data_IF_723699598344
#
_entry.id   IF_723699598344
#
_cell.length_a   1.000
_cell.length_b   1.000
_cell.length_c   1.000
_cell.angle_alpha   90.00
_cell.angle_beta   90.00
_cell.angle_gamma   90.00
#
_symmetry.space_group_name_H-M   'P 1'
#
loop_
_entity.id
_entity.type
_entity.pdbx_description
1 polymer ?
#
# COMPACT_ATOMS: atom_id res chain seq x y z
N UNK A 1 -15.41 -21.39 -14.93
CA UNK A 1 -14.95 -19.59 -14.54
C UNK A 1 -14.21 -19.61 -15.98
N UNK A 2 -14.51 -18.45 -16.67
CA UNK A 2 -13.94 -18.18 -17.72
C UNK A 2 -12.97 -16.23 -17.41
N UNK A 3 -11.76 -16.35 -18.33
CA UNK A 3 -10.98 -15.10 -17.38
C UNK A 3 -11.97 -13.92 -18.03
N UNK A 4 -13.42 -14.10 -18.96
CA UNK A 4 -14.02 -13.14 -19.38
C UNK A 4 -14.94 -12.47 -18.22
N UNK A 5 -14.93 -13.10 -17.40
CA UNK A 5 -15.74 -13.04 -16.10
C UNK A 5 -14.89 -11.85 -15.11
N UNK A 6 -14.08 -11.50 -15.29
CA UNK A 6 -13.31 -10.44 -14.52
C UNK A 6 -13.62 -9.42 -14.47
N UNK A 7 -13.68 -8.61 -12.96
CA UNK A 7 -14.52 -7.13 -12.53
C UNK A 7 -13.70 -6.36 -11.85
N UNK A 8 -12.41 -7.00 -11.22
CA UNK A 8 -11.68 -6.24 -10.58
C UNK A 8 -10.25 -6.69 -10.52
N UNK A 9 -9.52 -5.73 -10.91
CA UNK A 9 -8.08 -6.27 -11.25
C UNK A 9 -7.07 -5.51 -9.58
N UNK A 10 -6.71 -6.43 -9.06
CA UNK A 10 -6.03 -5.65 -8.02
C UNK A 10 -4.61 -5.71 -8.02
N UNK A 11 -3.38 -4.57 -8.22
CA UNK A 11 -2.04 -4.40 -8.50
C UNK A 11 -1.02 -4.47 -7.37
N UNK A 12 -0.31 -4.70 -6.95
CA UNK A 12 0.65 -3.89 -6.23
C UNK A 12 1.67 -3.45 -7.06
N UNK A 13 2.34 -2.05 -6.26
CA UNK A 13 3.24 -1.07 -7.14
C UNK A 13 4.89 -1.63 -6.75
N UNK A 14 5.30 -1.63 -6.09
CA UNK A 14 6.93 -1.89 -5.98
C UNK A 14 7.16 -3.41 -6.00
N UNK A 15 8.17 -3.70 -7.15
CA UNK A 15 8.38 -5.10 -7.60
C UNK A 15 7.48 -5.60 -8.23
N UNK A 16 6.02 -5.49 -8.80
CA UNK A 16 5.17 -5.64 -9.26
C UNK A 16 4.62 -5.19 -10.59
N UNK A 17 3.79 -3.55 -10.20
CA UNK A 17 3.67 -3.01 -11.79
C UNK A 17 4.62 -1.60 -12.13
N UNK A 18 5.56 -1.58 -10.89
CA UNK A 18 6.59 -0.51 -11.17
C UNK A 18 8.17 -1.39 -11.22
N UNK A 19 8.60 -0.49 -12.56
CA UNK A 19 9.86 -1.25 -12.90
C UNK A 19 11.33 -0.79 -11.55
N UNK A 20 12.29 -1.12 -11.39
CA UNK A 20 13.13 -0.78 -10.78
C UNK A 20 13.40 0.87 -10.56
N UNK A 21 13.34 1.29 -11.28
CA UNK A 21 13.25 3.00 -11.64
C UNK A 21 12.15 3.41 -10.96
N UNK A 22 11.29 2.60 -10.17
CA UNK A 22 9.79 3.14 -10.37
C UNK A 22 9.08 3.77 -11.10
N UNK A 23 8.64 3.69 -12.44
CA UNK A 23 8.24 3.73 -13.73
C UNK A 23 7.37 2.78 -13.76
N UNK A 24 6.23 3.08 -14.14
CA UNK A 24 4.51 1.97 -14.46
C UNK A 24 5.06 2.00 -16.23
N UNK A 25 4.45 1.13 -16.93
CA UNK A 25 4.80 0.58 -18.25
C UNK A 25 3.62 1.94 -18.70
N UNK A 26 3.97 2.46 -19.58
CA UNK A 26 3.36 3.68 -19.82
C UNK A 26 1.74 2.93 -20.96
N UNK A 27 1.59 1.70 -21.17
CA UNK A 27 0.02 1.53 -21.53
C UNK A 27 -0.94 1.01 -20.56
N UNK A 28 0.04 1.35 -19.24
CA UNK A 28 -1.28 0.67 -18.19
C UNK A 28 -2.55 1.60 -17.77
N UNK A 29 -2.13 3.38 -18.22
CA UNK A 29 -3.12 4.24 -18.23
C UNK A 29 -4.03 3.80 -18.97
N UNK A 30 -3.71 3.64 -20.62
CA UNK A 30 -4.94 3.46 -21.67
C UNK A 30 -5.25 1.69 -21.42
N UNK A 31 -4.64 1.55 -20.77
CA UNK A 31 -5.36 -0.34 -20.29
C UNK A 31 -6.35 -0.09 -19.42
N UNK A 32 -6.28 0.79 -18.06
CA UNK A 32 -7.47 1.09 -17.64
C UNK A 32 -8.30 2.12 -17.69
N UNK A 33 -8.32 2.80 -18.93
CA UNK A 33 -9.18 3.46 -19.84
C UNK A 33 -9.89 2.84 -20.93
N UNK A 34 -9.52 1.68 -20.95
CA UNK A 34 -10.18 0.87 -22.19
C UNK A 34 -10.91 -0.06 -21.48
N UNK A 35 -10.53 -0.70 -20.28
CA UNK A 35 -11.42 -1.87 -19.34
C UNK A 35 -12.35 -1.12 -18.65
N UNK A 36 -12.16 0.21 -17.87
CA UNK A 36 -13.53 0.40 -17.53
C UNK A 36 -14.68 1.21 -17.78
N UNK A 37 -14.67 1.32 -19.16
CA UNK A 37 -16.15 1.16 -19.65
C UNK A 37 -16.59 0.01 -19.92
N UNK A 38 -15.94 -1.11 -19.81
CA UNK A 38 -16.30 -2.64 -19.60
C UNK A 38 -16.89 -3.32 -18.99
N UNK A 39 -16.75 -2.27 -17.51
CA UNK A 39 -17.55 -2.31 -15.55
C UNK A 39 -16.03 -3.41 -15.10
N UNK A 40 -14.51 -3.55 -15.59
CA UNK A 40 -13.91 -3.63 -15.00
C UNK A 40 -12.87 -2.46 -14.14
N UNK A 41 -12.42 -2.94 -12.88
CA UNK A 41 -12.18 -1.74 -11.82
C UNK A 41 -10.85 -2.48 -11.40
N UNK A 42 -9.73 -1.06 -11.41
CA UNK A 42 -8.35 -1.57 -10.68
C UNK A 42 -8.07 -0.84 -9.70
N UNK A 43 -7.39 -1.57 -8.91
CA UNK A 43 -7.10 -1.27 -7.50
C UNK A 43 -5.61 -1.61 -7.25
N UNK A 44 -5.13 -0.08 -7.04
CA UNK A 44 -3.70 0.29 -6.67
C UNK A 44 -3.38 -0.45 -5.22
N UNK A 45 -3.19 -0.71 -5.06
CA UNK A 45 -2.80 -1.72 -3.29
C UNK A 45 -0.86 -1.46 -3.01
N UNK A 46 -0.59 -0.68 -2.05
CA UNK A 46 0.60 -0.30 -1.99
C UNK A 46 0.54 0.22 -0.70
N UNK A 47 2.14 0.30 0.43
CA UNK A 47 2.49 1.07 1.40
C UNK A 47 2.56 1.86 1.48
N UNK A 48 2.35 2.85 0.26
CA UNK A 48 2.67 4.47 0.13
C UNK A 48 1.46 4.80 0.72
N UNK A 49 1.44 6.26 0.91
CA UNK A 49 0.15 7.00 1.44
C UNK A 49 -0.39 7.28 -0.19
N UNK A 50 -1.68 7.11 0.07
CA UNK A 50 -2.84 8.02 -0.99
C UNK A 50 -2.90 8.84 -1.77
N UNK A 51 -1.89 9.91 -1.22
CA UNK A 51 -1.65 11.25 -1.87
C UNK A 51 -0.36 10.98 -3.09
N UNK A 52 0.41 10.72 -2.72
CA UNK A 52 1.68 9.94 -3.49
C UNK A 52 0.99 9.08 -4.82
N UNK A 53 -0.06 7.75 -4.67
CA UNK A 53 -0.90 7.08 -5.43
C UNK A 53 -1.44 7.97 -6.53
N UNK A 54 -2.33 8.79 -5.88
CA UNK A 54 -3.56 9.33 -6.83
C UNK A 54 -2.18 10.10 -7.83
N UNK A 55 -1.37 11.20 -7.17
CA UNK A 55 -0.83 11.78 -7.74
C UNK A 55 0.15 11.47 -9.01
N UNK A 56 0.66 10.00 -8.70
CA UNK A 56 1.43 9.02 -10.09
C UNK A 56 0.64 8.84 -11.16
N UNK A 57 -0.77 8.87 -10.92
CA UNK A 57 -1.48 7.99 -11.32
C UNK A 57 -2.80 9.22 -12.17
N UNK A 58 -2.46 10.19 -12.08
CA UNK A 58 -2.87 11.83 -12.17
C UNK A 58 -4.22 11.20 -13.17
N UNK A 59 -3.98 10.72 -14.41
CA UNK A 59 -4.73 10.95 -15.53
C UNK A 59 -5.94 9.99 -15.63
N UNK A 60 -5.98 9.37 -14.63
CA UNK A 60 -6.92 8.09 -14.38
C UNK A 60 -6.79 8.14 -13.06
N UNK A 61 -6.99 8.70 -12.13
CA UNK A 61 -7.04 8.32 -10.94
C UNK A 61 -8.52 8.77 -10.41
N UNK A 62 -9.60 8.98 -11.22
CA UNK A 62 -11.09 9.17 -11.15
C UNK A 62 -11.73 7.65 -11.21
N UNK A 63 -10.84 6.81 -11.88
CA UNK A 63 -11.27 5.36 -12.07
C UNK A 63 -10.78 4.03 -11.43
N UNK A 64 -10.13 4.47 -10.56
CA UNK A 64 -9.09 3.40 -9.62
C UNK A 64 -9.27 3.90 -7.85
N UNK A 65 -9.75 2.10 -7.61
CA UNK A 65 -9.32 2.44 -6.37
C UNK A 65 -8.18 2.00 -5.70
N UNK A 66 -7.76 2.72 -4.60
CA UNK A 66 -6.35 2.61 -3.67
C UNK A 66 -6.53 2.05 -2.24
N UNK A 67 -5.58 1.17 -2.50
CA UNK A 67 -5.28 0.44 -1.17
C UNK A 67 -4.08 1.20 -0.77
N UNK A 68 -4.14 2.19 0.02
CA UNK A 68 -2.79 2.80 0.45
C UNK A 68 -2.75 2.41 1.96
N UNK A 69 -1.11 2.91 2.49
CA UNK A 69 -0.88 2.19 3.85
C UNK A 69 -1.06 1.08 3.97
N UNK A 70 -1.20 -0.36 3.19
CA UNK A 70 -0.97 -1.37 2.99
C UNK A 70 -2.32 -2.19 2.94
N UNK A 71 -3.38 -0.72 2.75
CA UNK A 71 -5.04 -1.52 3.39
C UNK A 71 -5.52 -0.53 4.66
N UNK A 72 -4.63 -0.10 5.18
CA UNK A 72 -5.08 0.95 6.28
C UNK A 72 -6.22 1.64 5.59
N UNK A 73 -5.99 2.16 4.50
CA UNK A 73 -6.86 3.08 3.80
C UNK A 73 -8.03 2.48 2.24
N UNK A 74 -9.04 2.85 2.44
CA UNK A 74 -9.61 2.48 1.08
C UNK A 74 -10.08 3.56 0.36
N UNK A 75 -10.10 3.86 -0.94
CA UNK A 75 -10.42 5.41 -1.55
C UNK A 75 -10.90 4.50 -3.08
N UNK A 76 -12.03 5.44 -3.16
CA UNK A 76 -12.74 5.22 -4.38
C UNK A 76 -12.79 6.35 -5.17
N UNK A 77 -11.30 6.36 -5.94
CA UNK A 77 -11.23 8.03 -6.41
C UNK A 77 -10.41 9.05 -5.46
N UNK A 78 -11.61 9.69 -5.07
CA UNK A 78 -10.89 10.85 -4.17
C UNK A 78 -11.78 10.43 -2.79
N UNK A 79 -12.45 10.00 -2.70
CA UNK A 79 -13.60 9.32 -1.56
C UNK A 79 -12.81 8.71 -0.76
N UNK A 80 -12.25 8.88 0.63
CA UNK A 80 -12.26 7.40 1.79
C UNK A 80 -13.35 6.75 1.93
N UNK A 81 -13.36 5.80 1.83
CA UNK A 81 -14.61 4.59 2.02
C UNK A 81 -14.45 3.14 2.80
N UNK A 82 -13.12 3.62 3.24
CA UNK A 82 -13.07 2.94 4.66
C UNK A 82 -11.47 3.00 5.31
N UNK A 83 -11.59 3.18 6.79
CA UNK A 83 -10.16 3.64 7.35
C UNK A 83 -10.08 2.67 8.68
N UNK A 84 -8.51 2.17 8.86
CA UNK A 84 -8.36 1.28 9.88
C UNK A 84 -7.70 1.83 10.75
N UNK A 85 -8.18 3.15 12.07
CA UNK A 85 -6.90 4.04 12.65
C UNK A 85 -6.59 2.51 13.79
N UNK A 86 -5.17 3.38 13.80
CA UNK A 86 -4.76 2.72 15.01
C UNK A 86 -5.34 3.02 16.97
N UNK A 87 -5.26 2.37 17.57
CA UNK A 87 -6.46 2.79 18.71
C UNK A 87 -5.29 4.31 19.05
N UNK A 88 -6.85 4.98 19.76
CA UNK A 88 -5.81 6.38 20.09
C UNK A 88 -5.02 6.26 21.74
N UNK A 89 -5.29 5.44 22.50
CA UNK A 89 -4.21 4.86 23.56
C UNK A 89 -3.18 4.65 23.06
N UNK A 90 -2.45 3.90 21.94
CA UNK A 90 -1.47 3.30 21.84
C UNK A 90 -0.41 4.51 21.33
N UNK A 91 -0.78 5.79 20.36
CA UNK A 91 -0.47 6.57 19.33
C UNK A 91 0.61 7.45 20.82
N UNK A 92 0.38 7.27 22.17
CA UNK A 92 1.29 8.40 22.80
C UNK A 92 2.44 7.56 23.31
N UNK A 93 2.43 6.19 23.68
CA UNK A 93 3.56 5.30 23.56
C UNK A 93 3.77 4.69 22.21
N UNK A 94 3.29 4.92 21.21
CA UNK A 94 4.19 5.01 19.91
C UNK A 94 5.39 6.17 20.04
N UNK A 95 4.99 6.86 20.35
CA UNK A 95 5.68 8.70 19.78
C UNK A 95 6.75 8.62 21.31
N UNK A 96 6.34 7.81 22.53
CA UNK A 96 7.41 7.97 23.64
C UNK A 96 8.67 6.86 23.25
N UNK A 97 8.04 5.62 22.73
CA UNK A 97 8.88 4.81 21.95
C UNK A 97 10.21 4.97 21.02
N UNK A 98 9.51 5.88 19.85
CA UNK A 98 10.47 6.68 19.22
C UNK A 98 10.98 7.82 20.19
N UNK A 99 11.01 8.77 20.59
CA UNK A 99 11.57 9.45 20.88
C UNK A 99 12.68 8.70 22.29
N UNK A 100 12.45 8.01 23.36
CA UNK A 100 13.61 7.75 23.76
C UNK A 100 15.17 6.40 23.13
N UNK A 101 14.70 6.55 21.59
CA UNK A 101 15.88 5.86 20.48
C UNK A 101 16.31 7.43 19.73
N UNK A 102 15.70 8.31 20.17
CA UNK A 102 15.89 9.37 19.29
C UNK A 102 15.67 8.88 17.53
N UNK A 103 14.38 8.23 17.36
CA UNK A 103 13.63 8.28 15.88
C UNK A 103 13.15 8.58 15.60
N UNK A 104 12.88 9.49 13.84
CA UNK A 104 11.97 10.31 13.77
C UNK A 104 10.83 8.86 13.44
N UNK A 105 9.63 9.83 13.98
CA UNK A 105 8.11 9.36 13.32
C UNK A 105 7.25 10.02 12.52
N UNK A 106 6.70 9.61 11.63
CA UNK A 106 6.02 9.85 10.35
C UNK A 106 4.51 8.92 11.11
N UNK A 107 3.17 10.04 11.68
CA UNK A 107 1.78 9.75 12.14
C UNK A 107 1.21 9.46 10.46
N UNK A 108 1.55 8.67 9.85
CA UNK A 108 0.44 8.83 8.29
C UNK A 108 -1.23 8.95 8.78
N UNK A 109 -1.85 9.61 8.36
CA UNK A 109 -3.43 9.79 9.07
C UNK A 109 -3.70 9.93 7.39
N UNK A 110 -5.14 10.21 7.57
CA UNK A 110 -5.90 9.61 5.71
C UNK A 110 -5.91 11.33 5.77
N UNK A 111 -5.43 12.58 6.30
CA UNK A 111 -5.33 13.40 6.08
C UNK A 111 -4.18 14.07 5.42
N UNK A 112 -3.09 14.04 5.92
CA UNK A 112 -1.92 14.10 5.89
C UNK A 112 -0.64 13.17 6.66
N UNK A 113 0.44 13.20 6.66
CA UNK A 113 1.12 12.77 7.10
C UNK A 113 2.35 13.64 8.39
N UNK A 114 2.27 13.47 9.44
CA UNK A 114 2.54 14.04 10.54
C UNK A 114 3.87 13.61 11.17
N UNK A 115 5.11 14.86 10.94
CA UNK A 115 6.36 14.77 11.37
C UNK A 115 6.55 15.36 12.50
N UNK A 116 7.93 15.27 13.07
CA UNK A 116 8.62 16.59 13.85
C UNK A 116 8.86 17.56 12.80
N UNK A 117 8.68 18.33 13.28
CA UNK A 117 9.69 19.55 12.77
C UNK A 117 11.40 19.73 13.05
N UNK A 118 11.55 18.83 13.90
CA UNK A 118 13.22 18.55 13.99
C UNK A 118 13.59 17.41 14.00
N UNK A 119 13.05 16.29 13.04
CA UNK A 119 13.26 15.00 12.31
C UNK A 119 14.48 15.06 11.67
N UNK A 120 15.50 16.20 11.26
CA UNK A 120 16.60 16.15 10.63
C UNK A 120 16.68 16.14 9.16
N UNK A 121 17.47 16.09 8.79
CA UNK A 121 17.75 16.37 7.01
C UNK A 121 17.28 15.25 6.65
N UNK A 122 17.98 13.86 7.02
CA UNK A 122 17.68 12.97 6.18
C UNK A 122 16.55 12.03 6.52
N UNK A 123 15.63 12.39 7.12
CA UNK A 123 14.63 11.89 7.74
C UNK A 123 13.41 12.79 6.46
N UNK A 124 13.81 13.94 6.29
CA UNK A 124 12.87 14.96 5.73
C UNK A 124 12.85 14.63 4.40
N UNK A 125 14.55 14.53 3.73
CA UNK A 125 14.50 14.13 2.47
C UNK A 125 14.02 12.25 2.07
N UNK A 126 14.09 11.58 3.28
CA UNK A 126 13.48 10.25 2.68
C UNK A 126 11.82 10.27 2.57
N UNK A 127 11.25 11.20 3.75
CA UNK A 127 9.73 11.38 3.65
C UNK A 127 9.28 11.51 2.99
N UNK A 128 9.88 12.35 2.06
CA UNK A 128 9.57 13.30 0.66
C UNK A 128 9.18 12.09 -0.38
N UNK A 129 10.13 10.83 -0.67
CA UNK A 129 10.21 9.72 -1.42
C UNK A 129 8.41 9.22 -1.50
N UNK A 130 7.80 8.81 0.05
CA UNK A 130 6.82 8.45 0.43
C UNK A 130 5.56 8.59 0.40
N UNK A 131 6.14 10.29 1.46
CA UNK A 131 4.74 11.01 1.53
C UNK A 131 4.21 12.17 1.04
N UNK A 132 3.69 12.68 0.00
CA UNK A 132 3.25 13.74 -1.03
C UNK A 132 2.48 14.74 0.05
N UNK A 133 1.54 14.70 1.06
CA UNK A 133 1.41 15.70 1.56
C UNK A 133 1.66 15.16 3.12
N UNK A 134 2.49 16.17 3.61
CA UNK A 134 2.97 16.27 4.81
C UNK A 134 2.98 17.63 5.89
N UNK A 135 2.55 17.51 7.59
CA UNK A 135 2.55 18.59 7.91
C UNK A 135 3.58 18.28 8.91
N UNK A 136 4.11 19.29 9.13
CA UNK A 136 6.12 19.52 10.50
C UNK A 136 5.15 20.27 11.15
N UNK A 137 5.44 19.46 12.58
CA UNK A 137 4.90 20.73 13.62
C UNK A 137 5.77 20.30 14.80
N UNK A 138 6.09 20.70 15.67
CA UNK A 138 6.88 20.18 16.88
C UNK A 138 6.32 19.38 18.07
N UNK A 139 4.72 19.15 17.81
CA UNK A 139 4.08 18.05 18.53
C UNK A 139 3.16 17.21 17.73
N UNK A 140 4.08 16.51 16.33
CA UNK A 140 2.99 16.01 15.26
C UNK A 140 1.47 15.02 16.04
N UNK A 141 1.61 14.59 17.00
CA UNK A 141 0.36 14.03 17.77
C UNK A 141 -1.26 14.88 18.35
N UNK A 142 -0.18 16.08 18.38
CA UNK A 142 -1.13 17.95 19.04
C UNK A 142 -1.54 17.96 17.19
N UNK A 143 -0.62 18.33 16.71
CA UNK A 143 -1.17 18.28 15.35
C UNK A 143 -2.19 17.39 14.79
N UNK A 144 -2.02 16.14 14.72
CA UNK A 144 -2.95 15.01 14.72
C UNK A 144 -4.25 15.84 15.45
N UNK A 145 -4.66 15.41 16.12
CA UNK A 145 -5.43 16.36 17.34
C UNK A 145 -6.26 17.30 16.95
N UNK A 146 -5.53 18.10 16.68
CA UNK A 146 -6.10 19.98 15.96
C UNK A 146 -6.49 19.74 14.82
N UNK A 147 -6.49 18.54 13.90
CA UNK A 147 -6.82 18.43 12.80
C UNK A 147 -8.20 17.80 12.68
N UNK A 148 -8.28 16.56 13.72
CA UNK A 148 -9.46 15.98 13.58
C UNK A 148 -8.80 13.92 13.18
N UNK A 149 -7.64 14.11 12.61
CA UNK A 149 -7.45 13.00 11.84
C UNK A 149 -7.05 11.95 12.46
N UNK A 150 -7.31 11.08 11.67
CA UNK A 150 -7.69 9.52 11.79
C UNK A 150 -6.12 8.93 11.59
N UNK A 151 -4.99 8.50 12.57
CA UNK A 151 -3.24 7.63 12.09
C UNK A 151 -4.12 6.41 12.10
N UNK A 152 -3.53 5.59 10.39
CA UNK A 152 -3.40 4.43 10.06
C UNK A 152 -2.06 3.45 10.20
N UNK A 153 -0.89 4.32 10.59
CA UNK A 153 0.12 3.78 10.27
C UNK A 153 0.90 4.83 11.15
N UNK A 154 1.76 3.97 11.96
CA UNK A 154 3.44 4.76 12.28
C UNK A 154 4.65 4.23 11.76
N UNK A 155 5.32 5.55 10.84
CA UNK A 155 6.27 4.47 10.01
C UNK A 155 7.30 5.30 11.22
N UNK A 156 8.49 4.25 11.25
CA UNK A 156 9.40 4.91 12.43
C UNK A 156 11.10 4.86 11.38
N UNK A 157 11.73 5.77 11.41
CA UNK A 157 12.59 5.97 10.49
C UNK A 157 14.22 5.77 10.98
N UNK A 158 14.88 5.04 10.52
CA UNK A 158 16.26 5.27 10.91
C UNK A 158 17.46 5.31 9.34
N UNK A 159 18.13 6.04 9.32
CA UNK A 159 19.11 5.98 8.23
C UNK A 159 20.04 5.18 8.20
N UNK A 160 20.37 4.50 9.47
CA UNK A 160 21.02 3.62 8.94
C UNK A 160 20.71 2.66 9.12
N UNK A 161 19.82 1.49 10.19
CA UNK A 161 19.22 0.31 10.09
C UNK A 161 18.37 0.14 10.99
N UNK A 162 17.11 0.02 10.65
CA UNK A 162 15.60 0.17 11.17
C UNK A 162 15.74 -1.11 12.10
N UNK A 163 16.35 -2.32 11.19
CA UNK A 163 15.56 -3.12 11.71
C UNK A 163 16.73 -3.66 13.45
N UNK A 164 18.00 -3.09 13.06
CA UNK A 164 19.09 -3.42 14.26
C UNK A 164 18.15 -1.96 15.78
N UNK A 165 17.87 -1.09 15.23
CA UNK A 165 17.72 -0.01 16.18
C UNK A 165 16.24 0.01 16.45
N UNK A 166 15.11 -0.09 15.25
CA UNK A 166 13.76 0.51 15.40
C UNK A 166 12.94 -0.59 15.83
N UNK A 167 13.03 -1.95 14.73
CA UNK A 167 12.68 -3.23 15.57
C UNK A 167 12.35 -3.38 16.31
N UNK A 168 13.77 -4.20 17.32
CA UNK A 168 13.39 -4.37 18.62
C UNK A 168 12.78 -3.59 20.04
N UNK A 169 12.85 -2.19 19.66
CA UNK A 169 12.07 -1.39 20.37
C UNK A 169 10.70 -1.48 20.65
N UNK A 170 10.04 -1.75 19.25
CA UNK A 170 8.89 -1.41 18.53
C UNK A 170 8.13 -2.70 18.68
N UNK A 171 9.02 -4.29 18.90
CA UNK A 171 8.56 -5.18 18.73
C UNK A 171 7.38 -5.48 20.10
N UNK A 172 7.67 -4.68 21.06
CA UNK A 172 6.62 -4.75 22.62
C UNK A 172 5.45 -4.78 22.08
N UNK A 173 4.72 -4.12 21.28
CA UNK A 173 3.73 -3.47 20.89
C UNK A 173 3.19 -4.95 20.45
N UNK A 174 3.81 -6.29 19.80
CA UNK A 174 2.92 -7.55 19.10
C UNK A 174 2.55 -7.76 20.45
N UNK A 175 1.58 -8.61 20.61
CA UNK A 175 0.65 -9.05 19.54
C UNK A 175 -0.39 -7.93 19.24
N UNK A 176 -0.51 -7.19 19.80
CA UNK A 176 -2.08 -5.89 19.82
C UNK A 176 -1.61 -5.13 18.40
N UNK A 177 -0.24 -4.87 17.82
CA UNK A 177 0.15 -4.18 16.94
C UNK A 177 0.95 -5.20 15.97
N UNK A 178 0.71 -4.88 14.12
CA UNK A 178 1.46 -5.65 13.23
C UNK A 178 2.92 -4.78 13.16
N UNK A 179 4.09 -5.11 13.74
CA UNK A 179 5.49 -4.04 13.24
C UNK A 179 6.04 -5.28 12.26
N UNK A 180 6.48 -4.54 10.86
CA UNK A 180 7.25 -5.19 9.81
C UNK A 180 8.41 -4.43 10.02
N UNK A 181 9.19 -4.58 9.40
CA UNK A 181 10.61 -3.87 8.56
C UNK A 181 9.74 -3.66 7.17
N UNK A 182 9.94 -2.29 6.71
CA UNK A 182 9.56 -1.76 5.45
C UNK A 182 10.78 -1.12 4.36
N UNK A 183 11.55 -1.93 4.26
CA UNK A 183 12.82 -1.92 3.78
C UNK A 183 13.99 -1.54 4.66
N UNK A 184 15.22 -1.11 4.40
CA UNK A 184 16.29 -0.90 5.51
C UNK A 184 16.10 -0.11 6.42
N UNK A 185 15.50 1.59 6.12
CA UNK A 185 15.33 2.13 6.80
C UNK A 185 14.43 2.94 7.73
N UNK A 186 13.07 1.99 7.12
CA UNK A 186 11.76 1.91 7.91
C UNK A 186 11.06 1.04 8.94
N UNK A 187 10.40 1.06 9.92
CA UNK A 187 9.47 -0.09 10.59
C UNK A 187 8.21 0.79 10.25
N UNK A 188 7.34 -0.05 9.87
CA UNK A 188 5.79 0.45 9.42
C UNK A 188 4.95 -0.51 11.33
N UNK A 189 4.18 0.36 11.71
CA UNK A 189 3.88 0.19 12.70
C UNK A 189 2.07 0.20 12.73
N UNK A 190 1.20 -0.57 12.59
CA UNK A 190 -0.13 -1.10 11.95
C UNK A 190 -0.85 -1.97 12.64
N UNK A 191 -2.44 -1.55 12.63
CA UNK A 191 -3.46 -2.54 13.34
C UNK A 191 -2.78 -4.12 12.93
N UNK A 192 -3.00 -4.99 13.46
CA UNK A 192 -2.61 -6.39 13.61
C UNK A 192 -3.55 -7.24 12.61
N UNK A 193 -4.42 -6.37 12.27
CA UNK A 193 -6.25 -7.08 11.24
C UNK A 193 -5.85 -6.34 9.87
N UNK A 194 -5.05 -5.37 9.89
CA UNK A 194 -4.61 -4.82 8.59
C UNK A 194 -3.69 -5.18 7.51
N UNK A 195 -4.05 -6.03 6.25
CA UNK A 195 -3.49 -6.15 5.25
C UNK A 195 -4.09 -6.01 4.14
N UNK A 196 -3.64 -6.16 2.40
CA UNK A 196 -4.01 -6.09 1.70
C UNK A 196 -5.19 -6.88 0.88
N UNK A 197 -5.34 -7.99 1.60
CA UNK A 197 -6.38 -9.52 1.69
C UNK A 197 -7.15 -8.68 1.90
N UNK A 198 -7.35 -8.34 3.58
CA UNK A 198 -8.45 -7.88 3.74
C UNK A 198 -9.39 -6.72 3.14
N UNK A 199 -8.20 -5.70 2.96
CA UNK A 199 -8.58 -4.22 1.91
C UNK A 199 -9.32 -4.93 0.59
N UNK A 200 -9.12 -5.83 -0.02
CA UNK A 200 -9.95 -6.83 -1.29
C UNK A 200 -11.02 -7.52 -1.04
N UNK A 201 -11.11 -7.99 0.34
CA UNK A 201 -12.23 -8.61 0.51
C UNK A 201 -13.67 -7.84 0.68
N UNK A 202 -12.76 -6.32 1.53
CA UNK A 202 -14.11 -5.54 1.78
C UNK A 202 -14.73 -4.77 0.65
N UNK A 203 -13.62 -4.77 -0.48
CA UNK A 203 -14.19 -3.87 -1.76
C UNK A 203 -14.97 -4.89 -2.49
N UNK A 204 -14.70 -6.44 -2.06
CA UNK A 204 -15.42 -7.70 -3.10
C UNK A 204 -16.98 -7.42 -2.56
N UNK A 205 -16.81 -7.71 -0.83
CA UNK A 205 -18.34 -7.12 -0.53
C UNK A 205 -19.29 -6.00 -0.50
N UNK A 206 -18.41 -4.88 -1.12
CA UNK A 206 -19.17 -3.50 -1.48
C UNK A 206 -19.46 -3.59 -2.66
N UNK A 207 -18.76 -4.01 -3.68
CA UNK A 207 -19.14 -4.34 -5.21
C UNK A 207 -19.94 -5.16 -5.41
N UNK A 208 -20.38 -6.21 -4.60
CA UNK A 208 -20.75 -7.84 -4.67
C UNK A 208 -20.14 -8.48 -5.95
N UNK A 209 -18.93 -8.35 -5.56
CA UNK A 209 -17.65 -9.31 -6.98
C UNK A 209 -17.33 -10.36 -5.98
N UNK A 210 -17.51 -11.64 -6.91
CA UNK A 210 -16.96 -12.69 -6.25
C UNK A 210 -15.41 -13.43 -6.09
N UNK A 211 -14.61 -13.29 -5.22
CA UNK A 211 -13.09 -13.87 -5.71
C UNK A 211 -12.32 -14.39 -7.20
N UNK A 212 -13.54 -15.60 -7.67
CA UNK A 212 -13.42 -15.86 -8.91
C UNK A 212 -12.97 -14.57 -9.79
N UNK A 213 -13.92 -13.83 -9.70
CA UNK A 213 -14.07 -12.18 -10.42
C UNK A 213 -12.80 -11.47 -10.66
N UNK A 214 -11.92 -11.76 -9.35
CA UNK A 214 -10.84 -11.11 -9.37
C UNK A 214 -9.62 -11.53 -9.91
N UNK A 215 -8.85 -10.96 -10.37
CA UNK A 215 -6.93 -10.91 -10.68
C UNK A 215 -6.35 -10.44 -9.76
N UNK A 216 -5.41 -10.42 -9.28
CA UNK A 216 -4.72 -10.08 -8.53
C UNK A 216 -3.11 -9.87 -8.74
N UNK A 217 -1.87 -9.20 -8.53
CA UNK A 217 -1.15 -9.04 -8.97
C UNK A 217 -0.42 -9.27 -7.31
N UNK A 218 0.77 -9.23 -7.34
CA UNK A 218 2.23 -9.29 -6.19
C UNK A 218 3.50 -9.77 -6.52
N UNK A 219 4.38 -9.38 -5.29
CA UNK A 219 5.48 -9.84 -5.15
C UNK A 219 6.59 -10.13 -4.18
N UNK A 220 5.38 -9.57 -3.30
CA UNK A 220 6.17 -9.58 -1.65
C UNK A 220 5.13 -10.03 -0.53
N UNK A 221 5.79 -10.62 0.46
CA UNK A 221 4.67 -11.27 2.00
C UNK A 221 3.85 -10.36 1.80
N UNK A 222 3.86 -8.96 2.20
CA UNK A 222 2.71 -7.63 2.03
C UNK A 222 1.37 -8.05 0.89
N UNK A 223 1.48 -8.78 0.15
CA UNK A 223 0.64 -8.92 -0.93
C UNK A 223 -0.02 -10.58 -0.88
N UNK A 224 0.49 -11.44 0.13
CA UNK A 224 -0.14 -12.98 -0.05
C UNK A 224 -1.46 -13.05 0.57
N UNK A 225 -1.86 -12.22 1.45
CA UNK A 225 -3.29 -12.78 1.80
C UNK A 225 -4.52 -11.88 0.19
N UNK A 226 -3.58 -10.97 -0.01
CA UNK A 226 -4.68 -10.37 -1.24
C UNK A 226 -4.23 -11.62 -2.67
N UNK A 227 -3.00 -11.80 -2.71
CA UNK A 227 -3.01 -13.11 -3.59
C UNK A 227 -3.89 -14.32 -3.53
N UNK A 228 -4.24 -14.87 -2.31
CA UNK A 228 -5.04 -15.97 -1.76
C UNK A 228 -6.44 -15.54 -2.02
N UNK A 229 -6.56 -14.28 -1.75
CA UNK A 229 -8.28 -13.72 -1.54
C UNK A 229 -8.90 -13.29 -3.01
N UNK A 230 -7.91 -13.48 -3.88
CA UNK A 230 -8.04 -13.36 -5.36
C UNK A 230 -8.53 -15.05 -6.71
N UNK A 231 -9.55 -15.03 -6.89
CA UNK A 231 -9.33 -16.48 -7.62
C UNK A 231 -8.49 -16.51 -9.21
N UNK A 232 -8.41 -15.67 -9.88
CA UNK A 232 -7.07 -15.64 -10.59
C UNK A 232 -5.97 -14.38 -10.29
N UNK A 233 -4.53 -15.52 -9.20
CA UNK A 233 -3.89 -14.93 -8.32
C UNK A 233 -2.34 -15.29 -9.46
N UNK A 234 -1.57 -14.34 -9.29
CA UNK A 234 -0.44 -13.87 -10.08
C UNK A 234 1.04 -13.57 -9.18
N UNK A 235 1.90 -14.33 -8.72
CA UNK A 235 3.07 -13.94 -8.43
C UNK A 235 4.06 -13.73 -9.78
N UNK A 236 4.60 -12.23 -9.55
CA UNK A 236 5.62 -11.80 -10.39
C UNK A 236 6.74 -12.48 -10.11
N UNK A 237 7.63 -12.99 -11.87
CA UNK A 237 9.03 -13.81 -11.73
C UNK A 237 9.85 -13.73 -10.66
N UNK A 238 10.38 -12.20 -10.02
CA UNK A 238 11.01 -11.51 -9.31
C UNK A 238 10.36 -11.90 -7.91
N UNK A 239 9.27 -12.50 -7.59
CA UNK A 239 8.27 -12.67 -6.46
C UNK A 239 9.52 -13.48 -4.96
N UNK A 240 8.82 -13.03 -4.29
CA UNK A 240 9.30 -13.79 -3.01
C UNK A 240 9.02 -15.43 -2.87
N UNK A 241 9.71 -16.24 -2.43
CA UNK A 241 9.31 -17.93 -2.45
C UNK A 241 7.81 -18.17 -1.65
N UNK A 242 7.31 -17.16 -1.09
CA UNK A 242 5.92 -17.85 0.08
C UNK A 242 4.78 -17.27 -1.44
N UNK A 243 4.84 -15.98 -2.03
CA UNK A 243 4.20 -15.65 -2.95
C UNK A 243 4.69 -16.87 -4.19
N UNK A 244 5.74 -17.38 -4.76
CA UNK A 244 5.94 -18.27 -5.96
C UNK A 244 4.67 -19.51 -5.48
N UNK A 245 4.75 -19.88 -3.94
CA UNK A 245 4.07 -20.78 -3.69
C UNK A 245 2.79 -20.70 -3.23
N UNK A 246 2.26 -19.28 -2.63
CA UNK A 246 0.88 -19.09 -2.55
C UNK A 246 0.06 -18.44 -4.21
N UNK A 247 0.41 -18.39 -5.37
CA UNK A 247 -0.52 -18.11 -6.39
C UNK A 247 -0.68 -19.06 -7.10
N UNK A 248 -1.61 -18.66 -7.80
CA UNK A 248 -1.78 -19.52 -9.00
C UNK A 248 -1.74 -19.92 -10.34
N UNK A 249 -0.74 -18.38 -10.81
CA UNK A 249 -0.46 -18.14 -11.66
C UNK A 249 0.95 -17.62 -11.59
N UNK A 250 2.21 -17.52 -12.68
CA UNK A 250 2.95 -17.09 -12.66
C UNK A 250 2.83 -15.61 -13.81
N UNK A 251 3.84 -14.62 -13.91
CA UNK A 251 3.61 -13.20 -14.49
C UNK A 251 5.01 -12.82 -14.65
N UNK A 252 5.58 -13.02 -15.79
CA UNK A 252 6.85 -12.42 -16.12
C UNK A 252 7.58 -11.33 -14.62
N UNK A 253 8.53 -11.31 -15.00
CA UNK A 253 9.27 -10.06 -13.98
C UNK A 253 8.83 -8.88 -14.39
N UNK A 254 8.60 -8.06 -13.18
CA UNK A 254 8.49 -6.21 -12.84
C UNK A 254 9.36 -5.84 -14.41
N UNK A 255 10.40 -6.17 -14.59
CA UNK A 255 11.27 -5.44 -15.40
C UNK A 255 10.74 -6.10 -16.94
N UNK A 256 10.25 -6.88 -17.36
CA UNK A 256 9.33 -7.43 -18.08
C UNK A 256 8.07 -6.84 -18.83
N UNK A 257 7.36 -6.23 -17.78
CA UNK A 257 5.96 -5.29 -18.14
C UNK A 257 5.05 -6.55 -17.38
N UNK A 258 5.66 -7.39 -16.40
CA UNK A 258 5.01 -9.04 -16.31
C UNK A 258 3.20 -8.61 -16.47
N UNK A 259 2.91 -7.88 -15.39
CA UNK A 259 1.58 -7.23 -15.34
C UNK A 259 0.86 -6.88 -16.78
N UNK A 260 0.97 -6.05 -17.45
CA UNK A 260 0.85 -5.47 -18.62
C UNK A 260 0.74 -6.29 -19.85
N UNK A 261 1.96 -7.74 -19.72
CA UNK A 261 1.72 -8.81 -20.17
C UNK A 261 0.54 -9.83 -20.59
N UNK A 262 0.38 -10.23 -19.23
CA UNK A 262 -0.82 -10.79 -19.01
C UNK A 262 -1.98 -10.04 -19.09
N UNK A 263 -2.31 -9.00 -19.09
CA UNK A 263 -3.36 -8.07 -19.59
C UNK A 263 -3.20 -7.90 -20.91
N UNK A 264 -2.78 -7.85 -21.35
CA UNK A 264 -3.06 -7.92 -22.99
C UNK A 264 -2.82 -9.45 -23.89
N UNK A 265 -2.95 -10.77 -22.78
CA UNK A 265 -3.47 -11.84 -23.21
C UNK A 265 -4.60 -12.56 -22.30
N UNK A 266 -5.28 -11.44 -21.18
CA UNK A 266 -6.39 -11.33 -21.18
C UNK A 266 -7.40 -10.57 -22.14
N UNK A 267 -7.02 -9.75 -22.23
CA UNK A 267 -7.89 -8.88 -22.76
C UNK A 267 -7.16 -8.13 -24.19
N UNK A 268 -6.80 -8.67 -25.66
CA UNK A 268 -6.81 -8.78 -26.11
C UNK A 268 -7.44 -7.36 -27.00
N UNK A 269 -8.35 -7.62 -27.19
CA UNK A 269 -9.58 -6.24 -27.54
C UNK A 269 -9.04 -5.01 -26.86
N UNK A 270 -8.09 -5.03 -25.85
CA UNK A 270 -8.41 -3.23 -25.14
C UNK A 270 -7.34 -2.64 -25.32
N UNK A 271 -6.57 -2.76 -26.52
CA UNK A 271 -5.10 -1.96 -27.15
C UNK A 271 -4.95 -2.12 -28.14
#
# INVERSE_FOLDING_TARGET
MTVRDICLIAVDLDGTLLNDRKEYPPDFMPMVEALYPRGIRFVLASGRQYFNLAAMFGPVADKLFYFAENGGLIFDATENISCSPLPDDVLPLLCRAGAEIGAPLVLSGVQSAYIGADCGPAARENTAMYYRKRTFADDPLAAVRAAGDSVVKVAVFDPADAAAKCEPRFAQFRPRLKVTLAGQNWVDVMRADVNKGLALEFLQKRLGIAPEQCMAFGDYPNDLEMIRQAGFSYAMANSHPDLLAAARFRAPANEDDGVMRVLRETFPDAL
#
